data_IF_316112932392
#
_entry.id   IF_316112932392
#
_cell.length_a   1.000
_cell.length_b   1.000
_cell.length_c   1.000
_cell.angle_alpha   90.00
_cell.angle_beta   90.00
_cell.angle_gamma   90.00
#
_symmetry.space_group_name_H-M   'P 1'
#
loop_
_entity.id
_entity.type
_entity.pdbx_description
1 polymer ?
#
# COMPACT_ATOMS: atom_id res chain seq x y z
N UNK A 1 -20.73 9.15 1.02
CA UNK A 1 -19.12 9.37 -0.23
C UNK A 1 -19.43 8.93 -1.61
N UNK A 2 -19.26 9.98 -2.51
CA UNK A 2 -19.35 9.48 -3.78
C UNK A 2 -17.86 9.14 -4.16
N UNK A 3 -17.53 8.37 -5.11
CA UNK A 3 -16.45 7.88 -5.34
C UNK A 3 -16.39 7.45 -6.99
N UNK A 4 -16.32 8.52 -7.57
CA UNK A 4 -16.67 8.96 -8.92
C UNK A 4 -15.34 8.40 -9.96
N UNK A 5 -13.96 8.21 -9.37
CA UNK A 5 -12.72 8.00 -9.70
C UNK A 5 -12.14 6.69 -9.33
N UNK A 6 -11.77 6.07 -9.77
CA UNK A 6 -10.82 4.81 -9.75
C UNK A 6 -9.35 4.34 -10.61
N UNK A 7 -8.65 4.17 -10.23
CA UNK A 7 -7.55 3.55 -10.41
C UNK A 7 -7.16 2.07 -10.12
N UNK A 8 -7.38 0.94 -10.78
CA UNK A 8 -6.94 -0.30 -10.75
C UNK A 8 -5.82 -0.85 -11.57
N UNK A 9 -4.82 -1.88 -10.35
CA UNK A 9 -3.75 -2.44 -10.91
C UNK A 9 -3.69 -3.82 -10.79
N UNK A 10 -3.12 -4.73 -11.12
CA UNK A 10 -3.25 -6.11 -10.80
C UNK A 10 -1.65 -6.17 -10.04
N UNK A 11 -1.65 -7.37 -9.76
CA UNK A 11 -0.59 -7.76 -8.72
C UNK A 11 0.86 -7.53 -9.95
N UNK A 12 0.81 -8.15 -11.26
CA UNK A 12 1.43 -8.18 -12.38
C UNK A 12 2.30 -7.00 -12.40
N UNK A 13 0.90 -5.56 -12.40
CA UNK A 13 1.83 -4.23 -12.51
C UNK A 13 2.20 -3.88 -11.26
N UNK A 14 2.04 -4.10 -9.98
CA UNK A 14 2.67 -3.91 -9.07
C UNK A 14 3.76 -4.24 -9.30
N UNK A 15 4.15 -5.97 -9.28
CA UNK A 15 5.65 -6.31 -9.32
C UNK A 15 6.37 -5.68 -10.21
N UNK A 16 6.04 -5.35 -11.58
CA UNK A 16 6.39 -4.24 -12.57
C UNK A 16 6.73 -2.92 -12.28
N UNK A 17 5.81 -2.29 -11.40
CA UNK A 17 6.02 -1.28 -11.19
C UNK A 17 7.10 -1.02 -10.14
N UNK A 18 7.36 -2.09 -8.64
CA UNK A 18 8.34 -2.02 -7.64
C UNK A 18 9.65 -2.08 -8.41
N UNK A 19 9.96 -3.24 -9.28
CA UNK A 19 11.02 -3.40 -9.86
C UNK A 19 11.61 -2.00 -10.59
N UNK A 20 10.57 -1.32 -11.45
CA UNK A 20 11.04 -0.65 -11.79
C UNK A 20 11.43 0.69 -12.01
N UNK A 21 10.97 1.13 -10.58
CA UNK A 21 11.34 2.24 -9.53
C UNK A 21 12.54 1.76 -9.15
N UNK A 22 13.17 0.46 -8.61
CA UNK A 22 14.57 0.27 -8.43
C UNK A 22 14.15 -0.73 -6.99
N UNK A 23 12.96 -1.22 -6.43
CA UNK A 23 12.63 -1.82 -5.17
C UNK A 23 12.17 -0.58 -4.06
N UNK A 24 11.87 -1.12 -3.40
CA UNK A 24 11.41 -0.40 -1.81
C UNK A 24 12.15 -0.90 -0.69
N UNK A 25 12.44 -0.22 -0.08
CA UNK A 25 13.07 -0.36 0.98
C UNK A 25 12.08 -0.19 2.55
N UNK A 26 11.69 -1.71 3.12
CA UNK A 26 10.98 -1.85 4.52
C UNK A 26 11.91 -1.81 5.86
N UNK A 27 11.72 -2.06 6.82
CA UNK A 27 11.86 -1.50 8.36
C UNK A 27 11.51 -3.23 8.37
N UNK A 28 11.98 -4.43 8.61
CA UNK A 28 11.62 -5.49 8.65
C UNK A 28 11.54 -6.43 10.00
N UNK A 29 10.85 -6.39 10.59
CA UNK A 29 10.96 -7.20 12.00
C UNK A 29 11.34 -8.87 11.55
N UNK A 30 11.78 -9.24 12.64
CA UNK A 30 12.58 -10.74 12.82
C UNK A 30 11.42 -11.53 12.27
N UNK A 31 10.55 -11.95 12.71
CA UNK A 31 9.35 -12.64 12.73
C UNK A 31 9.19 -12.75 10.86
N UNK A 32 8.77 -11.43 10.28
CA UNK A 32 8.55 -11.39 9.14
C UNK A 32 9.69 -11.57 8.05
N UNK A 33 11.20 -11.52 8.54
CA UNK A 33 12.40 -12.03 8.06
C UNK A 33 12.17 -13.52 7.57
N UNK A 34 11.91 -14.24 8.80
CA UNK A 34 12.16 -15.61 8.85
C UNK A 34 10.79 -16.32 8.49
N UNK A 35 9.94 -15.38 7.96
CA UNK A 35 8.81 -15.86 7.73
C UNK A 35 9.28 -15.81 6.27
N UNK A 36 9.80 -14.59 5.12
CA UNK A 36 10.42 -14.25 3.91
C UNK A 36 11.23 -15.64 3.92
N UNK A 37 12.03 -15.69 4.46
CA UNK A 37 13.31 -16.87 4.28
C UNK A 37 12.45 -17.84 4.03
N UNK A 38 11.49 -18.61 5.01
CA UNK A 38 10.59 -19.82 4.92
C UNK A 38 10.50 -20.26 3.73
N UNK A 39 9.41 -18.65 3.02
CA UNK A 39 9.01 -18.83 1.76
C UNK A 39 9.99 -19.43 0.68
N UNK A 40 11.43 -18.18 0.88
CA UNK A 40 12.34 -18.08 -0.10
C UNK A 40 12.88 -19.92 -0.08
N UNK A 41 13.13 -20.64 0.84
CA UNK A 41 13.86 -21.58 1.24
C UNK A 41 15.15 -21.49 1.37
N UNK A 42 15.56 -20.27 1.73
CA UNK A 42 16.97 -19.52 2.08
C UNK A 42 17.47 -18.12 2.89
N UNK A 43 18.32 -18.40 3.55
CA UNK A 43 18.56 -17.37 4.67
C UNK A 43 18.87 -16.17 3.96
N UNK A 44 17.89 -15.12 3.26
CA UNK A 44 18.29 -13.77 2.59
C UNK A 44 18.01 -12.70 3.78
N UNK A 45 16.60 -12.96 4.07
CA UNK A 45 16.72 -11.44 5.02
C UNK A 45 16.78 -11.44 6.55
N UNK A 46 16.74 -10.69 7.20
CA UNK A 46 17.59 -10.26 8.43
C UNK A 46 16.71 -9.41 8.67
N UNK A 47 16.04 -9.20 10.61
CA UNK A 47 16.01 -7.98 10.84
C UNK A 47 16.08 -6.34 11.09
N UNK A 48 15.56 -5.33 10.33
CA UNK A 48 16.13 -4.22 9.74
C UNK A 48 15.64 -4.02 8.74
N UNK A 49 16.53 -2.77 8.27
CA UNK A 49 16.04 -2.19 6.82
C UNK A 49 16.56 -3.34 5.72
N UNK A 50 15.39 -3.90 4.81
CA UNK A 50 15.88 -4.04 3.77
C UNK A 50 15.12 -3.73 2.10
N UNK A 51 16.12 -4.16 1.30
CA UNK A 51 15.43 -3.65 -0.05
C UNK A 51 14.97 -5.09 -0.83
N UNK A 52 13.39 -4.69 -1.03
CA UNK A 52 13.00 -5.89 -2.09
C UNK A 52 12.30 -5.10 -3.40
N UNK A 53 12.52 -6.56 -4.38
CA UNK A 53 11.98 -6.12 -5.34
C UNK A 53 10.11 -6.76 -5.81
N UNK A 54 9.90 -6.19 -7.01
CA UNK A 54 8.66 -6.20 -7.35
C UNK A 54 7.72 -7.52 -6.53
N UNK A 55 8.27 -8.71 -7.00
CA UNK A 55 7.42 -10.29 -6.55
C UNK A 55 8.13 -10.61 -5.11
N UNK A 56 8.93 -9.69 -4.42
CA UNK A 56 9.05 -9.90 -2.82
C UNK A 56 8.45 -9.02 -2.35
N UNK A 57 8.02 -7.67 -2.68
CA UNK A 57 6.89 -6.45 -2.00
C UNK A 57 5.87 -7.10 -1.98
N UNK A 58 5.09 -8.04 -3.28
CA UNK A 58 4.11 -8.62 -3.50
C UNK A 58 4.17 -9.05 -2.08
N UNK A 59 4.78 -10.39 -2.06
CA UNK A 59 5.10 -11.63 -0.75
C UNK A 59 4.93 -10.85 0.45
N UNK A 60 6.05 -9.66 0.77
CA UNK A 60 5.72 -9.18 2.34
C UNK A 60 4.49 -8.34 2.17
N UNK A 61 3.87 -7.81 1.79
CA UNK A 61 2.61 -7.08 1.36
C UNK A 61 1.28 -7.83 1.77
N UNK A 62 1.43 -9.14 1.35
CA UNK A 62 0.63 -10.32 1.19
C UNK A 62 0.90 -11.40 2.39
N UNK A 63 1.60 -10.98 3.58
CA UNK A 63 2.06 -12.23 4.71
C UNK A 63 0.63 -11.91 5.52
N UNK A 64 0.04 -13.57 6.10
CA UNK A 64 -1.22 -13.83 6.85
C UNK A 64 -0.72 -14.62 7.91
N UNK A 65 0.24 -15.21 7.88
CA UNK A 65 0.17 -15.85 8.93
C UNK A 65 0.90 -15.79 10.16
N UNK A 66 1.53 -14.46 10.25
CA UNK A 66 2.18 -14.05 11.55
C UNK A 66 1.42 -13.11 12.34
N UNK A 67 -0.10 -12.79 11.59
CA UNK A 67 -0.48 -11.37 12.61
C UNK A 67 -1.82 -11.45 12.45
N UNK A 68 -2.55 -10.20 12.72
CA UNK A 68 -3.40 -10.11 12.18
C UNK A 68 -3.71 -9.43 11.11
N UNK A 69 -5.41 -9.44 10.67
CA UNK A 69 -5.44 -8.14 9.09
C UNK A 69 -4.65 -6.67 9.43
N UNK A 70 -4.77 -6.31 10.64
CA UNK A 70 -4.18 -5.02 10.73
C UNK A 70 -2.63 -5.06 10.78
N UNK A 71 -2.13 -5.85 10.66
CA UNK A 71 -0.48 -6.09 10.74
C UNK A 71 -0.08 -6.04 8.86
N UNK A 72 -1.27 -6.58 8.60
CA UNK A 72 -1.07 -6.78 6.82
C UNK A 72 -1.32 -5.45 6.39
N UNK A 73 -2.15 -4.66 7.01
CA UNK A 73 -2.88 -3.22 6.58
C UNK A 73 -1.44 -2.66 6.41
N UNK A 74 -0.71 -2.31 7.86
CA UNK A 74 0.47 -1.85 8.25
C UNK A 74 1.25 -2.09 7.06
N UNK A 75 1.78 -3.22 6.38
CA UNK A 75 2.76 -3.45 5.92
C UNK A 75 2.40 -3.16 4.45
N UNK A 76 1.04 -3.08 4.06
CA UNK A 76 0.75 -2.80 2.63
C UNK A 76 0.84 -1.38 2.54
N UNK A 77 0.79 -0.18 3.56
CA UNK A 77 0.91 0.95 3.94
C UNK A 77 2.88 1.21 3.65
N UNK A 78 2.82 0.54 4.57
CA UNK A 78 4.57 0.62 4.09
C UNK A 78 5.06 0.71 2.69
N UNK A 79 4.72 -0.57 2.20
CA UNK A 79 5.20 -0.29 0.95
C UNK A 79 4.71 0.65 0.26
N UNK A 80 3.65 0.65 -0.09
CA UNK A 80 3.15 2.03 -0.45
C UNK A 80 3.93 3.52 -0.51
N UNK A 81 4.32 4.04 1.01
CA UNK A 81 5.14 4.73 1.43
C UNK A 81 6.45 4.54 1.17
N UNK A 82 7.16 3.19 1.43
CA UNK A 82 8.95 2.83 0.52
C UNK A 82 8.70 3.05 -1.07
N UNK A 83 7.57 3.06 -1.79
CA UNK A 83 7.48 3.11 -3.19
C UNK A 83 7.51 4.94 -3.28
N UNK A 84 6.61 5.37 -2.54
CA UNK A 84 6.12 6.54 -3.00
C UNK A 84 7.83 7.71 -2.39
N UNK A 85 8.58 7.05 -1.49
CA UNK A 85 9.66 7.62 -1.10
C UNK A 85 10.92 7.32 -2.12
N UNK A 86 11.10 6.41 -2.74
CA UNK A 86 11.86 5.49 -4.05
C UNK A 86 11.34 6.38 -5.36
N UNK A 87 10.15 6.94 -6.04
CA UNK A 87 9.61 7.52 -6.64
C UNK A 87 10.21 9.30 -6.60
N UNK A 88 9.93 9.49 -5.55
CA UNK A 88 10.68 10.90 -5.13
C UNK A 88 11.99 11.21 -5.36
N UNK A 89 12.84 10.16 -5.34
CA UNK A 89 14.36 9.71 -5.58
C UNK A 89 14.72 10.24 -7.57
N UNK A 90 13.67 9.79 -8.03
CA UNK A 90 14.05 9.44 -9.68
C UNK A 90 14.19 10.61 -10.13
N UNK A 91 14.75 10.61 -11.16
CA UNK A 91 15.08 11.97 -12.24
C UNK A 91 14.20 11.56 -13.00
N UNK A 92 13.04 13.08 -13.96
CA UNK A 92 12.35 12.81 -14.50
C UNK A 92 12.11 12.33 -15.87
N UNK A 93 13.38 11.98 -16.75
CA UNK A 93 13.41 10.87 -17.46
C UNK A 93 13.17 9.71 -17.40
N UNK A 94 13.68 9.37 -15.70
CA UNK A 94 13.36 8.36 -15.82
C UNK A 94 11.56 8.04 -15.19
N UNK A 95 11.44 8.60 -14.72
CA UNK A 95 9.78 8.85 -14.37
C UNK A 95 8.52 8.75 -15.49
N UNK A 96 9.76 9.40 -16.48
CA UNK A 96 8.62 9.43 -18.18
C UNK A 96 8.58 8.13 -18.76
N UNK A 97 9.83 7.52 -18.31
CA UNK A 97 10.29 6.12 -19.07
C UNK A 97 9.38 5.17 -18.72
N UNK A 98 9.05 5.12 -17.32
CA UNK A 98 8.35 4.38 -16.00
C UNK A 98 6.54 4.70 -16.68
N UNK A 99 6.68 6.23 -16.56
CA UNK A 99 5.05 6.23 -17.19
C UNK A 99 4.69 5.84 -18.36
N UNK A 100 5.38 6.16 -19.16
CA UNK A 100 5.00 5.50 -20.18
C UNK A 100 5.37 4.29 -20.61
N UNK A 101 5.69 3.55 -19.75
CA UNK A 101 6.07 1.66 -19.56
C UNK A 101 4.34 1.19 -19.18
N UNK A 102 3.99 2.07 -17.70
CA UNK A 102 3.20 1.62 -17.08
C UNK A 102 1.50 1.84 -17.50
N UNK A 103 1.68 3.48 -17.57
CA UNK A 103 0.17 4.25 -17.86
C UNK A 103 -1.06 3.06 -18.90
N UNK A 104 -0.24 2.79 -19.55
CA UNK A 104 -0.94 1.49 -20.74
C UNK A 104 -2.01 0.58 -19.97
N UNK A 105 -1.21 -0.15 -19.07
CA UNK A 105 -2.06 -1.00 -18.75
C UNK A 105 -2.19 -0.65 -17.13
N UNK A 106 -2.88 0.28 -16.64
CA UNK A 106 -3.67 0.75 -15.68
C UNK A 106 -5.23 0.89 -16.21
N UNK A 107 -6.16 0.45 -15.56
CA UNK A 107 -7.48 0.05 -15.99
C UNK A 107 -7.79 1.70 -14.80
N UNK A 108 -8.45 2.65 -15.55
CA UNK A 108 -8.76 3.83 -14.73
C UNK A 108 -10.23 4.50 -15.91
N UNK A 109 -10.68 5.66 -15.15
CA UNK A 109 -11.64 6.13 -15.92
C UNK A 109 -11.29 7.46 -15.83
N UNK A 110 -9.62 7.19 -15.60
CA UNK A 110 -9.33 9.06 -15.98
C UNK A 110 -8.87 9.29 -17.35
N UNK A 111 -8.96 10.64 -17.46
CA UNK A 111 -8.31 11.08 -18.60
C UNK A 111 -6.59 10.85 -18.80
N UNK A 112 -5.74 10.63 -19.61
CA UNK A 112 -4.27 10.79 -19.99
C UNK A 112 -4.03 12.02 -18.93
N UNK A 113 -4.51 13.37 -19.05
CA UNK A 113 -4.36 14.20 -18.80
C UNK A 113 -4.59 14.56 -17.32
N UNK A 114 -5.33 13.69 -16.40
CA UNK A 114 -5.44 13.62 -15.26
C UNK A 114 -4.65 12.54 -14.57
N UNK A 115 -3.95 11.51 -15.06
CA UNK A 115 -2.81 10.64 -15.04
C UNK A 115 -1.75 11.73 -14.71
N UNK A 116 -1.30 12.19 -15.94
CA UNK A 116 0.24 12.94 -15.96
C UNK A 116 -0.41 13.92 -15.11
N UNK A 117 -1.33 14.78 -14.34
CA UNK A 117 -1.25 15.76 -13.28
C UNK A 117 -1.15 14.93 -12.44
N UNK A 118 -1.88 13.62 -11.91
CA UNK A 118 -1.49 12.59 -10.58
C UNK A 118 0.17 12.47 -10.49
N UNK A 119 0.94 11.86 -11.69
CA UNK A 119 2.23 11.72 -11.63
C UNK A 119 2.96 12.50 -11.02
N UNK A 120 3.17 13.99 -11.98
CA UNK A 120 3.62 15.19 -11.51
C UNK A 120 3.60 15.59 -10.45
N UNK A 121 2.47 15.37 -9.82
CA UNK A 121 1.73 15.92 -8.67
C UNK A 121 2.72 15.44 -7.42
N UNK A 122 2.81 13.88 -7.66
CA UNK A 122 3.31 12.82 -6.88
C UNK A 122 4.45 13.34 -5.92
N UNK A 123 5.32 13.27 -6.47
CA UNK A 123 6.37 13.98 -5.63
C UNK A 123 6.19 14.92 -4.57
N UNK A 124 5.48 16.12 -5.27
CA UNK A 124 4.98 17.42 -4.43
C UNK A 124 4.02 16.48 -3.17
N UNK A 125 3.26 15.88 -3.11
CA UNK A 125 2.32 15.13 -2.54
C UNK A 125 2.87 14.18 -1.71
N UNK A 126 4.17 13.17 -2.08
CA UNK A 126 4.69 12.57 -1.15
C UNK A 126 5.64 12.72 -0.38
N UNK A 127 6.80 14.07 -0.92
CA UNK A 127 6.70 14.38 0.32
C UNK A 127 6.91 15.70 1.13
N UNK A 128 5.18 15.55 1.40
CA UNK A 128 5.06 15.60 2.82
C UNK A 128 4.19 14.06 3.04
N UNK A 129 4.36 13.83 4.41
CA UNK A 129 3.71 12.82 5.01
C UNK A 129 2.48 12.25 4.71
N UNK A 130 1.99 11.98 4.05
CA UNK A 130 0.54 11.72 3.66
C UNK A 130 -0.44 11.13 4.71
N UNK A 131 -1.06 11.71 5.51
CA UNK A 131 -2.04 11.35 6.31
C UNK A 131 -2.70 10.20 5.76
N UNK A 132 -3.05 8.94 7.23
CA UNK A 132 -3.27 7.48 6.51
C UNK A 132 -4.35 8.10 7.56
N UNK A 133 -5.41 6.89 7.55
CA UNK A 133 -6.49 6.61 8.60
C UNK A 133 -7.33 5.06 8.28
N UNK A 134 -7.45 4.69 9.37
CA UNK A 134 -8.24 3.43 9.23
C UNK A 134 -9.07 3.43 9.62
N UNK A 135 -10.44 3.02 8.54
CA UNK A 135 -11.70 2.45 8.82
C UNK A 135 -12.39 1.07 8.58
N UNK A 136 -12.68 0.63 9.58
CA UNK A 136 -13.18 1.19 10.95
C UNK A 136 -11.55 1.41 11.93
N UNK A 137 -11.64 2.12 12.97
CA UNK A 137 -10.39 2.15 13.67
C UNK A 137 -10.20 1.09 14.94
N UNK A 138 -9.36 0.13 15.41
CA UNK A 138 -9.01 -1.26 15.49
C UNK A 138 -9.58 -1.03 17.26
N UNK A 139 -9.69 -0.11 18.01
CA UNK A 139 -9.95 0.23 19.61
C UNK A 139 -11.78 0.19 19.25
N UNK A 140 -12.29 0.77 18.09
CA UNK A 140 -13.80 0.75 18.08
C UNK A 140 -14.76 -0.24 17.17
N UNK A 141 -13.55 -1.50 17.43
CA UNK A 141 -14.02 -2.67 16.86
C UNK A 141 -14.70 -4.02 17.49
N UNK A 142 -15.41 -4.79 17.51
CA UNK A 142 -15.44 -5.89 18.07
C UNK A 142 -15.94 -7.03 17.40
N UNK A 143 -15.63 -7.86 17.75
CA UNK A 143 -15.78 -9.49 17.24
C UNK A 143 -17.12 -9.76 17.15
N UNK A 144 -17.81 -10.63 16.18
CA UNK A 144 -19.12 -10.89 15.97
C UNK A 144 -18.96 -12.61 15.73
N UNK A 145 -18.99 -13.31 16.81
CA UNK A 145 -19.09 -14.63 16.51
C UNK A 145 -20.59 -15.08 15.72
N UNK A 146 -19.95 -15.48 14.33
CA UNK A 146 -21.37 -16.14 13.54
C UNK A 146 -21.04 -17.79 13.64
N UNK A 147 -20.62 -18.45 14.38
CA UNK A 147 -20.75 -20.12 14.37
C UNK A 147 -20.22 -20.78 13.05
N UNK A 148 -19.50 -20.16 12.38
CA UNK A 148 -18.60 -20.14 11.00
C UNK A 148 -17.25 -19.87 11.36
N UNK A 149 -16.44 -20.64 11.08
CA UNK A 149 -15.15 -20.25 10.95
C UNK A 149 -14.17 -18.82 10.53
N UNK A 150 -15.37 -17.94 10.09
CA UNK A 150 -14.98 -16.34 9.79
C UNK A 150 -15.20 -15.43 11.27
N UNK A 151 -14.65 -15.11 11.95
CA UNK A 151 -14.78 -13.89 12.48
C UNK A 151 -15.31 -12.88 12.23
N UNK A 152 -16.47 -12.02 11.81
CA UNK A 152 -16.71 -10.66 11.56
C UNK A 152 -16.59 -9.80 12.29
N UNK A 153 -16.07 -8.35 11.68
CA UNK A 153 -15.61 -7.29 12.85
C UNK A 153 -16.65 -6.41 12.84
N UNK A 154 -17.18 -6.06 13.62
CA UNK A 154 -18.34 -5.62 13.98
C UNK A 154 -17.76 -3.45 14.63
N UNK A 155 -18.86 -2.69 14.23
CA UNK A 155 -17.91 -1.49 14.23
C UNK A 155 -19.32 -0.15 14.16
N UNK A 156 -19.10 0.70 14.92
CA UNK A 156 -20.43 1.86 14.52
C UNK A 156 -20.06 2.86 13.29
N UNK A 157 -20.39 1.90 12.55
CA UNK A 157 -20.85 2.82 10.92
C UNK A 157 -21.00 4.23 10.73
N UNK A 158 -21.93 4.67 11.67
CA UNK A 158 -22.08 6.06 11.88
C UNK A 158 -20.83 6.72 12.29
N UNK A 159 -20.55 6.65 13.26
CA UNK A 159 -19.10 7.26 13.86
C UNK A 159 -18.19 6.79 12.92
N UNK A 160 -18.00 5.70 12.14
CA UNK A 160 -17.02 5.76 11.16
C UNK A 160 -16.68 6.73 10.07
N UNK A 161 -18.26 6.57 9.82
CA UNK A 161 -18.45 8.25 8.17
C UNK A 161 -18.33 9.16 8.80
N UNK A 162 -18.59 10.06 10.27
CA UNK A 162 -18.30 10.74 10.40
C UNK A 162 -16.49 11.43 10.64
N UNK A 163 -16.46 9.90 11.28
CA UNK A 163 -14.90 10.17 11.45
C UNK A 163 -14.25 10.73 10.10
N UNK A 164 -14.26 9.20 9.44
CA UNK A 164 -14.03 9.51 7.60
C UNK A 164 -14.24 10.68 6.88
N UNK A 165 -15.78 11.44 7.14
CA UNK A 165 -15.77 12.65 6.29
C UNK A 165 -14.86 13.79 7.12
N UNK A 166 -15.09 14.17 8.22
CA UNK A 166 -14.03 14.96 8.87
C UNK A 166 -12.65 14.76 8.56
N UNK A 167 -11.92 13.45 8.43
CA UNK A 167 -10.40 13.38 7.57
C UNK A 167 -10.30 14.07 6.24
N UNK A 168 -11.51 13.60 5.51
CA UNK A 168 -11.12 14.04 4.23
C UNK A 168 -11.48 15.64 3.74
N UNK A 169 -11.96 15.77 5.11
CA UNK A 169 -12.13 17.71 4.94
C UNK A 169 -10.89 18.18 5.54
N UNK A 170 -10.15 17.70 6.46
CA UNK A 170 -8.34 17.74 6.85
C UNK A 170 -9.24 18.68 8.40
N UNK A 171 -10.60 18.40 9.03
CA UNK A 171 -11.18 18.66 10.03
C UNK A 171 -10.03 17.68 11.12
N UNK A 172 -9.63 18.06 12.04
CA UNK A 172 -8.88 17.51 12.90
C UNK A 172 -9.22 17.78 14.30
#
# INVERSE_FOLDING_TARGET
>A
MDVSRYVKIDFSLFETAITDIGGVVVDMSQAEADYMNGIAGEQKWTAGTARLDGPTALVYARMRKLDSDWERVERQREVVQAAADQVATLSLPKLDLIANKLLPRIETNLTNGELWQLLFKMPVLLGKQAQQMTVPEREETWSISSGLQSSLIGCDFAAEADRLDRFLRGDS
#
